data_IF_072555797745
#
_entry.id   IF_072555797745
#
_cell.length_a   1.000
_cell.length_b   1.000
_cell.length_c   1.000
_cell.angle_alpha   90.00
_cell.angle_beta   90.00
_cell.angle_gamma   90.00
#
_symmetry.space_group_name_H-M   'P 1'
#
loop_
_entity.id
_entity.type
_entity.pdbx_description
1 polymer ?
#
# COMPACT_ATOMS: atom_id res chain seq x y z
N UNK A 1 -16.53 -6.60 3.39
CA UNK A 1 -15.95 -7.42 4.13
C UNK A 1 -15.56 -7.51 5.26
N UNK A 2 -14.82 -7.87 6.34
CA UNK A 2 -14.36 -7.45 7.61
C UNK A 2 -13.14 -7.78 7.24
N UNK A 3 -12.19 -7.01 7.26
CA UNK A 3 -10.56 -7.11 7.23
C UNK A 3 -10.62 -7.30 8.85
N UNK A 4 -9.63 -8.57 9.13
CA UNK A 4 -8.86 -8.78 10.55
C UNK A 4 -8.32 -7.50 11.05
N UNK A 5 -8.38 -7.65 11.96
CA UNK A 5 -7.72 -6.75 12.41
C UNK A 5 -6.37 -6.81 12.54
N UNK A 6 -5.43 -5.26 12.89
CA UNK A 6 -3.84 -5.47 12.43
C UNK A 6 -3.45 -6.68 13.53
N UNK A 7 -2.29 -7.10 13.06
CA UNK A 7 -1.86 -8.29 13.61
C UNK A 7 -0.29 -7.61 14.42
N UNK A 8 -0.19 -7.83 15.35
CA UNK A 8 0.91 -7.39 16.48
C UNK A 8 2.74 -7.70 16.09
N UNK A 9 2.83 -8.94 15.69
CA UNK A 9 3.67 -9.02 15.00
C UNK A 9 4.19 -10.18 13.80
N UNK A 10 4.81 -10.33 13.63
CA UNK A 10 5.68 -11.23 12.52
C UNK A 10 5.77 -12.65 12.89
N UNK A 11 4.52 -13.02 13.99
CA UNK A 11 4.34 -14.45 13.99
C UNK A 11 3.99 -15.64 13.17
N UNK A 12 4.00 -16.49 12.77
CA UNK A 12 4.07 -17.63 12.16
C UNK A 12 2.35 -17.47 11.92
N UNK A 13 1.57 -17.63 13.13
CA UNK A 13 0.14 -17.48 12.89
C UNK A 13 -0.42 -16.58 12.62
N UNK A 14 0.43 -15.58 12.64
CA UNK A 14 -0.28 -13.76 11.76
C UNK A 14 0.17 -14.29 10.13
N UNK A 15 1.07 -14.41 10.15
CA UNK A 15 1.25 -14.74 8.21
C UNK A 15 0.65 -15.42 8.13
N UNK A 16 0.02 -16.79 8.72
CA UNK A 16 -0.78 -17.86 7.72
C UNK A 16 -2.45 -17.40 7.56
N UNK A 17 -2.89 -16.20 8.54
CA UNK A 17 -4.21 -15.38 8.23
C UNK A 17 -4.20 -14.50 7.16
N UNK A 18 -2.97 -13.83 6.42
CA UNK A 18 -2.88 -13.51 5.50
C UNK A 18 -3.60 -13.60 4.45
N UNK A 19 -4.32 -12.79 3.83
CA UNK A 19 -4.64 -13.47 2.23
C UNK A 19 -3.34 -13.80 1.36
N UNK A 20 -3.62 -15.01 0.71
CA UNK A 20 -2.24 -15.43 -0.45
C UNK A 20 -1.91 -14.88 -1.27
N UNK A 21 -2.74 -13.93 -1.51
CA UNK A 21 -2.45 -12.25 -2.67
C UNK A 21 -1.06 -12.05 -1.82
N UNK A 22 -0.97 -11.89 -0.34
CA UNK A 22 0.08 -11.15 -0.17
C UNK A 22 1.34 -11.86 0.31
N UNK A 23 0.99 -13.32 0.74
CA UNK A 23 2.07 -14.31 0.67
C UNK A 23 1.89 -15.22 -0.22
N UNK A 24 2.14 -15.60 -1.16
CA UNK A 24 1.80 -16.32 -2.14
C UNK A 24 2.54 -17.67 -1.41
N UNK A 25 1.67 -19.06 -1.49
CA UNK A 25 2.45 -20.27 -1.50
C UNK A 25 3.09 -20.63 -2.69
N UNK A 26 4.53 -21.02 -2.51
CA UNK A 26 5.44 -21.98 -3.38
C UNK A 26 5.30 -23.20 -3.48
N UNK A 27 4.91 -23.44 -4.80
CA UNK A 27 4.72 -23.00 -6.13
C UNK A 27 3.65 -22.03 -6.75
N UNK A 28 2.91 -21.69 -6.43
CA UNK A 28 1.50 -21.09 -6.63
C UNK A 28 1.95 -19.83 -7.75
N UNK A 29 1.27 -19.82 -8.72
CA UNK A 29 1.54 -18.51 -9.58
C UNK A 29 0.73 -17.71 -9.30
N UNK A 30 0.66 -16.18 -9.65
CA UNK A 30 0.34 -15.14 -8.95
C UNK A 30 -1.76 -14.89 -9.53
N UNK A 31 -1.91 -15.79 -10.59
CA UNK A 31 -3.43 -16.05 -11.13
C UNK A 31 -3.91 -17.13 -10.32
N UNK A 32 -3.15 -18.47 -9.63
CA UNK A 32 -3.38 -19.36 -8.79
C UNK A 32 -4.36 -18.89 -7.36
N UNK A 33 -2.85 -17.91 -6.64
CA UNK A 33 -2.61 -17.28 -5.28
C UNK A 33 -3.96 -16.12 -5.77
N UNK A 34 -4.76 -15.45 -6.62
CA UNK A 34 -5.56 -14.32 -6.90
C UNK A 34 -6.91 -15.18 -7.05
N UNK A 35 -7.15 -16.22 -7.53
CA UNK A 35 -8.44 -16.60 -8.27
C UNK A 35 -9.08 -16.71 -6.81
N UNK A 36 -8.97 -17.23 -5.91
CA UNK A 36 -9.89 -17.50 -4.50
C UNK A 36 -10.61 -16.39 -4.14
N UNK A 37 -9.93 -15.41 -4.71
CA UNK A 37 -10.12 -13.90 -4.19
C UNK A 37 -10.59 -12.99 -5.00
N UNK A 38 -10.62 -13.30 -5.95
CA UNK A 38 -11.64 -12.50 -7.42
C UNK A 38 -13.03 -12.16 -6.68
N UNK A 39 -13.30 -10.72 -7.02
CA UNK A 39 -14.80 -9.98 -6.99
C UNK A 39 -16.02 -10.93 -7.32
N UNK A 40 -16.48 -11.09 -7.02
CA UNK A 40 -18.52 -11.64 -7.55
C UNK A 40 -18.38 -10.39 -8.39
N UNK A 41 -19.72 -10.53 -9.57
CA UNK A 41 -20.08 -9.51 -10.87
C UNK A 41 -20.83 -8.56 -10.02
N UNK A 42 -21.81 -8.93 -8.61
CA UNK A 42 -22.11 -7.92 -7.88
C UNK A 42 -21.08 -7.10 -6.90
N UNK A 43 -20.17 -7.17 -6.44
CA UNK A 43 -19.29 -6.82 -5.83
C UNK A 43 -18.43 -5.52 -6.60
N UNK A 44 -17.94 -6.78 -8.07
CA UNK A 44 -17.74 -5.31 -9.06
C UNK A 44 -18.45 -4.05 -9.31
N UNK A 45 -19.63 -4.48 -9.68
CA UNK A 45 -20.85 -3.34 -9.96
C UNK A 45 -21.03 -2.44 -8.55
N UNK A 46 -20.70 -2.84 -7.12
CA UNK A 46 -21.02 -2.05 -6.21
C UNK A 46 -19.83 -1.59 -5.89
N UNK A 47 -18.27 -1.54 -6.83
CA UNK A 47 -17.44 -0.88 -6.63
C UNK A 47 -17.77 0.82 -7.33
N UNK A 48 -17.54 1.46 -6.27
CA UNK A 48 -17.85 3.10 -6.17
C UNK A 48 -16.41 3.67 -6.86
N UNK A 49 -15.08 3.42 -6.08
CA UNK A 49 -14.19 3.91 -6.24
C UNK A 49 -13.16 3.12 -7.48
N UNK A 50 -13.13 2.64 -8.11
CA UNK A 50 -12.84 2.24 -9.57
C UNK A 50 -13.99 2.18 -10.89
N UNK A 51 -14.61 2.77 -11.49
CA UNK A 51 -15.70 3.02 -12.13
C UNK A 51 -14.68 2.43 -13.56
N UNK A 52 -15.74 1.67 -14.38
CA UNK A 52 -15.11 1.09 -15.80
C UNK A 52 -14.20 2.40 -16.58
N UNK A 53 -14.88 3.59 -16.80
CA UNK A 53 -13.75 4.70 -17.47
C UNK A 53 -12.33 4.68 -16.48
N UNK A 54 -12.40 4.92 -15.32
CA UNK A 54 -11.02 4.46 -14.42
C UNK A 54 -10.28 3.82 -14.67
N UNK A 55 -11.06 2.63 -14.62
CA UNK A 55 -10.27 1.58 -14.93
C UNK A 55 -9.88 1.34 -16.29
N UNK A 56 -10.18 1.90 -17.54
CA UNK A 56 -9.75 1.64 -18.91
C UNK A 56 -8.51 2.75 -18.92
N UNK A 57 -8.26 3.99 -17.87
CA UNK A 57 -7.29 4.56 -18.38
C UNK A 57 -6.59 3.67 -18.19
N UNK A 58 -6.33 2.68 -17.25
CA UNK A 58 -5.23 2.57 -16.58
C UNK A 58 -5.26 1.01 -17.92
N UNK A 59 -5.90 0.27 -17.96
CA UNK A 59 -5.95 -0.54 -18.67
C UNK A 59 -4.99 -0.09 -20.22
N UNK A 60 -5.25 1.48 -20.76
CA UNK A 60 -4.58 1.83 -21.95
C UNK A 60 -3.32 2.24 -21.67
N UNK A 61 -3.05 2.75 -20.47
CA UNK A 61 -1.77 3.09 -19.83
C UNK A 61 -1.06 1.59 -19.76
N UNK A 62 -1.50 0.61 -19.53
CA UNK A 62 -0.19 -0.37 -19.03
C UNK A 62 -0.43 -1.52 -21.05
N UNK A 63 -1.31 -1.69 -21.75
CA UNK A 63 -1.46 -1.75 -22.81
C UNK A 63 -0.12 -1.22 -23.79
N UNK A 64 0.35 0.22 -23.32
CA UNK A 64 0.91 0.50 -24.20
C UNK A 64 2.24 0.69 -23.92
N UNK A 65 2.41 0.80 -22.68
CA UNK A 65 3.67 0.33 -21.68
C UNK A 65 4.62 -0.64 -20.73
N UNK A 66 3.38 -1.90 -20.71
CA UNK A 66 3.72 -3.17 -20.73
C UNK A 66 4.06 -2.84 -18.84
N UNK A 67 4.05 -3.87 -17.80
CA UNK A 67 4.29 -3.85 -16.55
C UNK A 67 5.77 -3.70 -15.88
N UNK A 68 6.84 -3.51 -17.13
CA UNK A 68 8.24 -3.56 -16.78
C UNK A 68 8.25 -2.23 -15.67
N UNK A 69 7.91 -1.07 -16.13
CA UNK A 69 8.16 -0.14 -15.65
C UNK A 69 7.41 -0.32 -13.62
N UNK A 70 6.52 -0.62 -13.27
CA UNK A 70 5.57 -0.70 -12.44
C UNK A 70 6.28 -1.84 -11.53
N UNK A 71 7.20 -2.88 -12.29
CA UNK A 71 7.91 -4.24 -11.64
C UNK A 71 9.15 -3.59 -11.40
N UNK A 72 9.81 -2.77 -11.89
CA UNK A 72 11.38 -2.59 -11.43
C UNK A 72 11.07 -1.85 -10.28
N UNK A 73 10.49 -1.31 -9.28
CA UNK A 73 9.83 -1.09 -8.52
C UNK A 73 10.45 -2.34 -6.98
N UNK A 74 9.45 -3.35 -7.64
CA UNK A 74 10.36 -4.82 -6.68
C UNK A 74 11.46 -5.35 -6.76
N UNK A 75 11.52 -5.04 -8.03
CA UNK A 75 13.21 -5.77 -8.39
C UNK A 75 14.27 -4.92 -7.91
N UNK A 76 14.14 -3.52 -7.91
CA UNK A 76 15.18 -2.82 -7.13
C UNK A 76 15.44 -3.10 -5.22
N UNK A 77 14.19 -3.43 -4.65
CA UNK A 77 14.17 -3.78 -3.55
C UNK A 77 14.82 -5.25 -3.30
N UNK A 78 14.95 -6.33 -4.37
CA UNK A 78 15.51 -7.53 -4.07
C UNK A 78 16.94 -7.45 -4.89
N UNK A 79 16.98 -6.35 -5.36
CA UNK A 79 18.69 -6.29 -5.86
C UNK A 79 19.87 -5.79 -5.01
N UNK A 80 21.12 -6.72 -5.14
CA UNK A 80 21.63 -6.47 -4.20
C UNK A 80 22.61 -5.18 -4.22
N UNK A 81 22.90 -4.76 -5.47
CA UNK A 81 23.77 -3.52 -5.66
C UNK A 81 22.86 -2.06 -5.09
N UNK A 82 21.42 -2.25 -5.92
CA UNK A 82 20.28 -1.46 -5.08
C UNK A 82 20.13 -1.34 -3.70
N UNK A 83 20.13 -2.51 -3.04
CA UNK A 83 20.14 -2.50 -1.68
C UNK A 83 21.71 -2.15 -1.09
N UNK A 84 22.83 -2.00 -1.70
CA UNK A 84 24.11 -1.59 -1.07
C UNK A 84 23.84 0.09 -1.25
N UNK A 85 23.41 0.44 -2.60
CA UNK A 85 23.19 2.00 -2.74
C UNK A 85 22.01 2.89 -1.79
N UNK A 86 20.85 1.93 -1.46
CA UNK A 86 19.84 2.54 -0.56
C UNK A 86 20.66 2.86 0.93
N UNK A 87 21.49 1.71 1.03
CA UNK A 87 22.38 1.60 2.74
C UNK A 87 22.60 2.43 3.75
N UNK A 88 23.29 3.54 2.44
CA UNK A 88 23.60 4.67 2.73
C UNK A 88 22.66 5.96 3.56
N UNK A 89 21.39 5.66 3.22
CA UNK A 89 20.28 5.88 3.87
C UNK A 89 20.02 5.51 5.21
N UNK A 90 20.39 4.08 5.73
CA UNK A 90 20.08 3.97 6.63
C UNK A 90 20.30 4.48 7.97
N UNK A 91 19.34 4.43 8.95
CA UNK A 91 19.68 5.81 10.19
C UNK A 91 19.30 7.89 10.34
N UNK A 92 19.18 8.07 8.73
CA UNK A 92 19.12 8.92 8.32
C UNK A 92 17.29 9.53 8.54
N UNK A 93 17.73 10.67 9.15
CA UNK A 93 15.96 11.18 9.56
C UNK A 93 15.61 11.89 8.64
N UNK A 94 14.68 12.44 8.14
CA UNK A 94 13.64 12.89 7.30
C UNK A 94 13.69 14.56 8.26
N UNK A 95 13.78 15.53 8.00
CA UNK A 95 13.82 16.83 8.24
C UNK A 95 12.72 17.99 8.06
N UNK A 96 12.62 17.41 6.64
CA UNK A 96 11.38 18.07 5.91
C UNK A 96 10.35 18.13 6.67
N UNK A 97 9.07 19.32 6.52
CA UNK A 97 7.51 18.61 6.68
C UNK A 97 6.98 17.36 6.20
N UNK A 98 6.76 16.48 6.95
CA UNK A 98 6.33 15.73 6.55
C UNK A 98 4.80 15.49 6.39
N UNK A 99 4.11 14.45 5.85
CA UNK A 99 2.44 13.63 6.50
C UNK A 99 2.95 12.28 5.40
N UNK A 100 1.93 11.82 6.52
CA UNK A 100 1.65 10.29 6.40
C UNK A 100 0.02 10.07 6.24
N UNK A 101 -0.56 9.99 5.20
CA UNK A 101 -1.75 9.13 4.99
C UNK A 101 -2.20 8.09 4.53
N UNK A 102 -2.97 6.74 4.99
CA UNK A 102 -3.01 5.24 4.60
C UNK A 102 -4.46 5.03 4.98
N UNK A 103 -5.22 4.44 4.08
CA UNK A 103 -6.27 3.33 5.13
C UNK A 103 -6.23 2.74 5.95
N UNK A 104 -7.06 2.67 7.04
CA UNK A 104 -6.99 1.91 8.30
C UNK A 104 -7.30 0.30 7.79
N UNK A 105 -7.64 -0.15 6.42
CA UNK A 105 -7.37 -1.30 5.95
C UNK A 105 -6.63 -1.99 5.31
N UNK A 106 -5.50 -1.15 5.22
CA UNK A 106 -4.07 -0.94 4.05
C UNK A 106 -3.23 -2.09 4.83
N UNK A 107 -3.17 -3.28 4.22
CA UNK A 107 -2.15 -4.30 4.77
C UNK A 107 -0.64 -3.75 5.41
N UNK A 108 -0.46 -2.85 4.47
CA UNK A 108 0.88 -1.86 4.20
C UNK A 108 1.34 -0.95 5.51
N UNK A 109 0.19 -0.85 6.01
CA UNK A 109 0.58 0.25 7.63
C UNK A 109 0.89 -0.61 8.63
N UNK A 110 0.56 -2.14 8.32
CA UNK A 110 0.64 -3.37 9.69
C UNK A 110 1.94 -4.61 9.37
N UNK A 111 2.54 -4.04 8.13
CA UNK A 111 3.33 -5.27 7.26
C UNK A 111 4.87 -5.09 8.39
N UNK A 112 4.98 -4.09 8.88
CA UNK A 112 6.42 -4.12 9.58
C UNK A 112 6.04 -3.51 11.02
N UNK A 113 6.09 -4.52 12.01
CA UNK A 113 5.76 -3.91 13.50
C UNK A 113 6.54 -3.03 13.94
N UNK A 114 5.53 -1.86 14.87
CA UNK A 114 6.47 -0.98 15.02
C UNK A 114 7.07 0.33 14.19
N UNK A 115 6.75 -0.07 12.67
CA UNK A 115 7.07 1.33 11.98
C UNK A 115 6.76 2.33 11.81
N UNK A 116 5.17 2.33 11.90
CA UNK A 116 4.04 3.37 11.65
C UNK A 116 4.55 3.99 13.66
N UNK A 117 5.13 3.63 14.62
CA UNK A 117 5.48 4.22 15.51
C UNK A 117 6.35 5.08 15.47
N UNK A 118 7.97 4.68 14.96
CA UNK A 118 9.03 4.70 15.21
C UNK A 118 9.15 6.06 13.76
N UNK A 119 8.33 5.96 12.98
CA UNK A 119 7.76 7.52 11.93
C UNK A 119 8.04 8.47 12.36
N UNK A 120 7.50 8.34 14.05
CA UNK A 120 7.31 9.84 14.46
C UNK A 120 8.94 10.14 15.34
N UNK A 121 9.77 8.97 14.83
CA UNK A 121 11.05 9.32 15.58
C UNK A 121 12.39 9.81 14.35
N UNK A 122 12.04 9.06 13.38
CA UNK A 122 12.80 9.17 12.07
C UNK A 122 12.24 10.88 11.59
N UNK A 123 10.83 11.04 11.05
CA UNK A 123 10.10 12.37 10.75
C UNK A 123 10.65 13.33 11.50
N UNK A 124 11.40 13.81 11.76
CA UNK A 124 11.04 15.02 12.82
C UNK A 124 10.62 16.56 13.06
N UNK A 125 9.65 16.36 11.50
CA UNK A 125 9.19 17.71 11.19
C UNK A 125 7.72 16.63 10.81
N UNK A 126 7.09 15.41 11.26
CA UNK A 126 5.77 15.13 11.33
C UNK A 126 4.97 15.88 11.42
N UNK A 127 4.32 16.56 10.22
CA UNK A 127 3.15 17.47 10.70
C UNK A 127 1.78 16.91 10.68
N UNK A 128 1.80 16.03 10.27
CA UNK A 128 0.34 14.77 10.30
C UNK A 128 0.39 13.70 10.35
N UNK A 129 -0.76 12.27 10.68
CA UNK A 129 -0.47 11.16 10.50
C UNK A 129 -2.31 10.88 10.26
N UNK A 130 -2.53 10.74 9.36
CA UNK A 130 -4.01 10.40 8.92
C UNK A 130 -4.43 8.51 8.52
N UNK A 131 -4.40 8.04 9.53
CA UNK A 131 -5.52 6.60 8.77
C UNK A 131 -7.05 6.59 8.91
N UNK A 132 -7.22 6.21 7.30
CA UNK A 132 -8.72 6.92 7.17
C UNK A 132 -9.52 5.39 7.46
N UNK A 133 -10.56 5.16 8.19
CA UNK A 133 -11.13 4.48 8.50
C UNK A 133 -12.01 3.91 6.87
N UNK A 134 -12.43 2.77 6.70
CA UNK A 134 -13.45 2.52 5.30
C UNK A 134 -12.43 2.71 3.91
N UNK A 135 -11.04 2.80 3.99
CA UNK A 135 -10.62 2.75 2.93
C UNK A 135 -9.24 1.82 3.11
N UNK A 136 -8.81 0.88 2.26
CA UNK A 136 -7.33 0.38 1.76
C UNK A 136 -6.44 0.73 1.65
N UNK A 137 -5.58 0.13 0.41
CA UNK A 137 -4.27 0.27 0.02
C UNK A 137 -4.55 1.86 -1.01
N UNK A 138 -5.52 1.48 -1.34
CA UNK A 138 -5.58 3.04 -2.81
C UNK A 138 -6.33 3.82 -1.78
N UNK A 139 -5.79 4.26 -1.19
CA UNK A 139 -6.71 5.03 0.19
C UNK A 139 -6.67 6.90 -0.64
N UNK A 140 -6.03 7.25 -1.92
CA UNK A 140 -5.85 8.46 -2.41
C UNK A 140 -7.54 8.06 -3.90
N UNK A 141 -7.66 6.85 -4.09
CA UNK A 141 -8.67 6.41 -5.15
C UNK A 141 -10.05 5.77 -4.08
N UNK A 142 -9.87 5.45 -2.86
CA UNK A 142 -10.91 5.10 -2.20
C UNK A 142 -11.73 6.30 -1.61
N UNK A 143 -10.70 7.41 -1.06
CA UNK A 143 -11.58 8.63 -0.46
C UNK A 143 -10.60 10.24 -1.04
N UNK A 144 -10.89 9.86 -2.35
CA UNK A 144 -10.15 11.34 -3.01
C UNK A 144 -10.18 12.78 -2.38
N UNK A 145 -11.40 12.78 -2.04
CA UNK A 145 -12.01 14.18 -1.49
C UNK A 145 -11.13 14.61 0.02
N UNK A 146 -11.49 13.61 0.69
CA UNK A 146 -10.95 13.42 1.92
C UNK A 146 -8.99 13.36 1.97
N UNK A 147 -8.49 12.65 1.44
CA UNK A 147 -7.10 12.58 0.77
C UNK A 147 -6.65 14.00 0.21
N UNK A 148 -7.42 14.82 -0.37
CA UNK A 148 -6.90 15.96 -1.23
C UNK A 148 -7.65 17.12 -0.45
N UNK A 149 -8.20 16.65 0.03
CA UNK A 149 -8.55 18.13 1.74
C UNK A 149 -7.36 17.79 2.46
N UNK A 150 -6.80 16.64 3.35
CA UNK A 150 -5.81 16.85 3.75
C UNK A 150 -4.20 17.09 3.60
N UNK A 151 -3.95 16.90 1.90
CA UNK A 151 -3.25 17.40 1.20
C UNK A 151 -2.54 18.94 1.38
N UNK A 152 -4.27 19.75 0.77
CA UNK A 152 -3.94 21.09 0.72
C UNK A 152 -3.99 21.49 2.59
N UNK A 153 -4.37 20.81 3.46
CA UNK A 153 -3.54 21.19 4.84
C UNK A 153 -2.59 21.02 4.97
N UNK A 154 -2.18 20.28 4.78
CA UNK A 154 -0.57 20.18 4.74
C UNK A 154 0.43 21.16 3.92
N UNK A 155 -0.04 21.38 2.56
CA UNK A 155 1.15 22.28 1.93
C UNK A 155 0.80 23.59 2.51
N UNK A 156 -0.38 24.10 3.73
CA UNK A 156 -0.39 25.49 4.09
C UNK A 156 0.25 25.12 4.91
N UNK A 157 1.05 24.25 5.70
CA UNK A 157 2.00 24.56 6.78
C UNK A 157 3.11 24.95 6.87
#
# INVERSE_FOLDING_TARGET
PNQPAPLPAWEADALARLPHYYVMPFPDTMPQAVAPFMPTPAEIDACTWLPDDALAVYVAAYKRRGFQGGLQWYRCATDADTYVALSQFHGKRITVPSAFIAGAADWGVYQSPGAFDRMKSICTDLKACHILPGAGHWVQQEKPQQVSELLLQFLDT
#
